data_IF_487034215391
#
_entry.id   IF_487034215391
#
_cell.length_a   1.000
_cell.length_b   1.000
_cell.length_c   1.000
_cell.angle_alpha   90.00
_cell.angle_beta   90.00
_cell.angle_gamma   90.00
#
_symmetry.space_group_name_H-M   'P 1'
#
loop_
_entity.id
_entity.type
_entity.pdbx_description
1 polymer ?
#
# COMPACT_ATOMS: atom_id res chain seq x y z
N UNK A 1 0.38 9.90 26.08
CA UNK A 1 0.23 11.20 24.92
C UNK A 1 -1.57 10.78 24.26
N UNK A 2 -2.42 11.37 24.51
CA UNK A 2 -3.98 11.69 23.89
C UNK A 2 -3.41 11.59 22.76
N UNK A 3 -4.12 10.20 21.79
CA UNK A 3 -3.45 10.51 20.56
C UNK A 3 -4.99 10.90 19.79
N UNK A 4 -4.26 12.71 19.59
CA UNK A 4 -5.79 13.54 18.71
C UNK A 4 -6.38 13.26 18.03
N UNK A 5 -7.66 12.37 18.24
CA UNK A 5 -9.12 11.74 16.77
C UNK A 5 -8.61 12.85 15.81
N UNK A 6 -8.41 12.01 14.37
CA UNK A 6 -8.93 12.77 13.20
C UNK A 6 -10.44 13.10 13.19
N UNK A 7 -10.77 14.52 13.25
CA UNK A 7 -11.80 15.02 12.85
C UNK A 7 -12.95 14.32 11.82
N UNK A 8 -14.10 14.30 11.94
CA UNK A 8 -14.95 13.73 10.83
C UNK A 8 -14.95 14.65 9.66
N UNK A 9 -14.76 13.84 8.44
CA UNK A 9 -14.93 14.54 7.06
C UNK A 9 -15.92 15.41 6.79
N UNK A 10 -16.98 15.82 7.78
CA UNK A 10 -17.94 16.34 7.90
C UNK A 10 -17.79 18.09 8.42
N UNK A 11 -16.64 17.72 9.60
CA UNK A 11 -16.07 18.96 10.60
C UNK A 11 -14.93 19.55 9.36
N UNK A 12 -14.09 18.64 8.53
CA UNK A 12 -13.18 19.41 7.73
C UNK A 12 -13.47 19.99 7.02
N UNK A 13 -14.16 19.38 6.20
CA UNK A 13 -15.25 19.92 5.10
C UNK A 13 -16.11 21.21 5.88
N UNK A 14 -16.67 21.25 6.60
CA UNK A 14 -17.62 22.90 7.63
C UNK A 14 -16.15 23.77 7.77
N UNK A 15 -15.00 23.37 7.98
CA UNK A 15 -13.81 24.25 8.51
C UNK A 15 -13.62 25.20 6.81
N UNK A 16 -13.25 23.59 6.42
CA UNK A 16 -12.43 24.17 4.53
C UNK A 16 -13.56 23.54 3.50
N UNK A 17 -14.52 23.91 3.21
CA UNK A 17 -15.73 23.46 2.07
C UNK A 17 -14.59 23.50 0.35
N UNK A 18 -13.90 24.03 0.64
CA UNK A 18 -12.74 23.72 -0.68
C UNK A 18 -12.35 22.85 -1.00
N UNK A 19 -12.07 21.88 0.24
CA UNK A 19 -11.29 20.80 0.37
C UNK A 19 -12.16 19.79 -0.28
N UNK A 20 -13.28 19.88 -0.68
CA UNK A 20 -14.55 18.50 -1.12
C UNK A 20 -13.77 18.11 -2.80
N UNK A 21 -13.89 19.39 -3.72
CA UNK A 21 -13.28 18.56 -5.15
C UNK A 21 -12.04 18.15 -4.87
N UNK A 22 -11.19 17.94 -3.55
CA UNK A 22 -9.49 17.11 -3.60
C UNK A 22 -9.99 15.78 -3.03
N UNK A 23 -11.12 15.90 -2.41
CA UNK A 23 -11.64 14.50 -1.68
C UNK A 23 -11.57 13.11 -2.55
N UNK A 24 -10.71 11.87 -1.94
CA UNK A 24 -10.67 10.53 -2.62
C UNK A 24 -10.99 10.02 -1.68
N UNK A 25 -11.75 8.63 -2.08
CA UNK A 25 -11.98 7.61 -1.04
C UNK A 25 -10.77 6.89 -0.66
N UNK A 26 -10.57 6.51 0.03
CA UNK A 26 -9.46 5.42 0.50
C UNK A 26 -10.16 4.12 1.69
N UNK A 27 -9.45 3.32 2.01
CA UNK A 27 -9.93 2.44 3.08
C UNK A 27 -8.68 2.15 4.20
N UNK A 28 -8.61 2.29 5.18
CA UNK A 28 -8.05 2.41 6.07
C UNK A 28 -8.17 0.90 6.55
N UNK A 29 -7.18 0.00 6.89
CA UNK A 29 -6.94 -1.26 7.11
C UNK A 29 -6.09 -1.41 8.57
N UNK A 30 -6.85 -2.06 9.32
CA UNK A 30 -6.64 -2.56 10.72
C UNK A 30 -6.51 -3.80 10.85
N UNK A 31 -5.00 -4.37 11.00
CA UNK A 31 -4.66 -5.25 10.96
C UNK A 31 -4.60 -6.10 12.39
N UNK A 32 -5.09 -7.42 12.88
CA UNK A 32 -5.07 -7.96 13.76
C UNK A 32 -4.37 -9.24 13.89
N UNK A 33 -3.83 -9.91 14.73
CA UNK A 33 -2.43 -11.48 14.64
C UNK A 33 -4.28 -11.94 14.80
N UNK A 34 -4.24 -13.15 13.82
CA UNK A 34 -4.89 -14.05 13.37
C UNK A 34 -4.83 -15.08 12.24
N UNK A 35 -5.31 -16.32 12.22
CA UNK A 35 -4.83 -17.26 11.18
C UNK A 35 -6.41 -17.04 10.12
N UNK A 36 -6.09 -16.44 9.21
CA UNK A 36 -7.35 -15.88 8.19
C UNK A 36 -6.95 -17.10 7.05
N UNK A 37 -8.30 -17.35 6.62
CA UNK A 37 -8.18 -18.47 5.33
C UNK A 37 -7.87 -17.82 3.85
N UNK A 38 -7.51 -18.69 3.10
CA UNK A 38 -6.91 -17.67 1.77
C UNK A 38 -8.09 -17.30 1.00
N UNK A 39 -9.42 -17.41 1.42
CA UNK A 39 -10.21 -16.63 1.00
C UNK A 39 -10.58 -15.25 1.83
N UNK A 40 -10.19 -15.01 2.76
CA UNK A 40 -10.51 -13.91 3.52
C UNK A 40 -9.14 -12.76 2.85
N UNK A 41 -9.51 -11.39 3.53
CA UNK A 41 -8.63 -10.32 3.15
C UNK A 41 -7.98 -10.27 4.11
N UNK A 42 -6.34 -10.37 3.81
CA UNK A 42 -5.21 -10.45 5.04
C UNK A 42 -4.74 -9.92 4.96
N UNK A 43 -3.22 -9.43 5.66
CA UNK A 43 -1.82 -8.88 5.63
C UNK A 43 -1.16 -10.28 6.36
N UNK A 44 0.15 -10.17 5.44
CA UNK A 44 0.80 -11.62 5.44
C UNK A 44 -0.09 -13.18 5.71
N UNK A 45 -1.10 -13.11 5.31
CA UNK A 45 -1.83 -14.36 5.03
C UNK A 45 -1.70 -15.46 4.44
N UNK A 46 -2.31 -16.16 4.18
CA UNK A 46 -2.09 -17.50 2.68
C UNK A 46 -3.00 -16.35 1.44
N UNK A 47 -2.40 -17.15 0.30
CA UNK A 47 -3.42 -16.38 -0.84
C UNK A 47 -4.15 -17.56 -1.26
N UNK A 48 -5.34 -16.83 -2.07
CA UNK A 48 -5.78 -17.31 -3.15
C UNK A 48 -5.37 -17.41 -4.46
N UNK A 49 -3.72 -18.59 -4.09
CA UNK A 49 -3.59 -18.83 -5.61
C UNK A 49 -3.38 -20.10 -6.55
N UNK A 50 -3.75 -19.60 -7.44
CA UNK A 50 -3.98 -21.21 -8.33
C UNK A 50 -2.79 -22.33 -8.27
N UNK A 51 -3.46 -23.19 -8.45
CA UNK A 51 -2.59 -24.51 -8.12
C UNK A 51 -1.80 -24.63 -9.41
N UNK A 52 -1.59 -23.79 -10.34
CA UNK A 52 -1.25 -24.29 -12.50
C UNK A 52 -0.52 -23.04 -12.41
N UNK A 53 -0.79 -21.93 -11.62
CA UNK A 53 0.23 -20.81 -11.79
C UNK A 53 1.61 -20.86 -10.72
N UNK A 54 3.08 -20.40 -11.12
CA UNK A 54 4.15 -20.67 -10.54
C UNK A 54 4.07 -19.74 -9.34
N UNK A 55 4.54 -19.91 -8.35
CA UNK A 55 4.58 -18.83 -7.56
C UNK A 55 6.00 -18.09 -7.66
N UNK A 56 5.69 -16.41 -7.21
CA UNK A 56 6.80 -15.51 -7.56
C UNK A 56 7.89 -15.75 -7.17
N UNK A 57 9.16 -15.83 -7.81
CA UNK A 57 10.50 -15.86 -7.08
C UNK A 57 11.26 -14.53 -7.36
N UNK A 58 11.87 -14.08 -6.57
CA UNK A 58 13.06 -13.09 -7.12
C UNK A 58 14.47 -13.71 -6.65
N UNK A 59 15.35 -13.62 -7.92
CA UNK A 59 16.46 -14.12 -8.28
C UNK A 59 17.34 -12.47 -8.22
N UNK A 60 16.93 -11.14 -8.19
CA UNK A 60 17.68 -10.23 -7.87
C UNK A 60 18.74 -10.30 -7.03
N UNK A 61 20.04 -9.87 -7.00
CA UNK A 61 21.26 -9.48 -5.94
C UNK A 61 20.65 -8.51 -4.93
N UNK A 62 20.58 -9.20 -3.92
CA UNK A 62 19.96 -8.15 -2.53
C UNK A 62 21.03 -8.32 -1.22
N UNK A 63 21.09 -7.48 -0.29
CA UNK A 63 21.96 -7.38 0.94
C UNK A 63 22.47 -8.79 1.46
N UNK A 64 21.85 -10.34 1.60
CA UNK A 64 21.72 -11.13 1.82
C UNK A 64 22.74 -12.39 0.55
N UNK A 65 22.27 -11.90 -0.97
CA UNK A 65 23.10 -12.47 -1.86
C UNK A 65 23.39 -11.66 -3.03
N UNK A 66 24.80 -11.34 -3.00
CA UNK A 66 25.23 -10.19 -4.01
C UNK A 66 24.98 -11.24 -5.72
N UNK A 67 24.71 -12.08 -5.80
CA UNK A 67 24.63 -12.73 -6.99
C UNK A 67 22.67 -12.80 -7.23
N UNK A 68 22.02 -12.83 -6.01
CA UNK A 68 20.44 -13.23 -6.56
C UNK A 68 20.60 -14.39 -6.63
N UNK A 69 21.49 -15.51 -6.45
CA UNK A 69 21.09 -16.66 -6.43
C UNK A 69 21.01 -17.72 -5.25
N UNK A 70 20.84 -19.20 -4.86
CA UNK A 70 19.37 -19.17 -5.74
C UNK A 70 18.18 -18.02 -5.53
N UNK A 71 17.10 -18.13 -6.29
CA UNK A 71 16.20 -17.77 -6.43
C UNK A 71 15.31 -17.91 -4.80
N UNK A 72 14.77 -17.00 -4.20
CA UNK A 72 13.66 -16.52 -3.05
C UNK A 72 12.42 -16.64 -3.33
N UNK A 73 10.92 -17.38 -2.81
CA UNK A 73 9.94 -17.15 -2.72
C UNK A 73 9.45 -16.30 -2.30
N UNK A 74 8.88 -15.36 -2.97
CA UNK A 74 8.31 -13.85 -2.33
C UNK A 74 7.44 -14.13 -1.47
N UNK A 75 7.21 -13.36 -0.41
CA UNK A 75 6.18 -13.79 0.25
C UNK A 75 4.51 -12.96 0.39
N UNK A 76 3.37 -12.91 0.71
CA UNK A 76 2.34 -12.65 0.73
C UNK A 76 2.24 -11.19 1.94
N UNK A 77 1.94 -10.02 1.64
CA UNK A 77 2.39 -8.85 2.12
C UNK A 77 0.39 -8.34 2.05
N UNK A 78 -0.07 -8.73 1.51
CA UNK A 78 -1.47 -8.61 1.29
C UNK A 78 -2.32 -9.11 0.22
N UNK A 79 -3.80 -9.28 1.04
CA UNK A 79 -4.64 -9.72 0.23
C UNK A 79 -5.80 -9.13 0.43
N UNK A 80 -6.48 -8.69 -0.87
CA UNK A 80 -7.83 -7.70 -0.22
C UNK A 80 -8.71 -7.61 -1.57
N UNK A 81 -9.87 -8.55 -0.53
CA UNK A 81 -11.18 -8.55 -1.43
C UNK A 81 -12.03 -7.50 -1.92
N UNK A 82 -12.73 -7.49 -2.82
CA UNK A 82 -13.34 -6.51 -3.26
C UNK A 82 -14.70 -6.36 -2.27
N UNK A 83 -15.48 -7.20 -2.16
CA UNK A 83 -16.11 -7.16 -1.03
C UNK A 83 -15.89 -5.95 0.43
N UNK A 84 -14.80 -6.38 0.89
CA UNK A 84 -14.44 -6.03 2.36
C UNK A 84 -13.65 -4.73 1.91
N UNK A 85 -13.42 -3.95 1.35
CA UNK A 85 -12.98 -2.98 0.62
C UNK A 85 -12.99 -2.21 -0.81
N UNK A 86 -14.26 -1.87 -1.33
CA UNK A 86 -15.56 -1.29 -1.84
C UNK A 86 -14.75 -0.01 -2.24
N UNK A 87 -14.51 0.19 -3.93
CA UNK A 87 -14.18 1.61 -4.06
C UNK A 87 -13.86 2.00 -5.61
N UNK A 88 -13.03 3.22 -6.04
CA UNK A 88 -12.60 3.25 -7.68
C UNK A 88 -11.54 2.62 -8.06
N UNK A 89 -10.41 1.55 -6.93
CA UNK A 89 -9.77 1.63 -7.01
C UNK A 89 -9.57 -0.14 -8.20
N UNK A 90 -10.94 -0.54 -7.92
CA UNK A 90 -11.06 -1.96 -8.81
C UNK A 90 -11.13 -1.73 -10.41
N UNK A 91 -10.06 -2.62 -11.00
CA UNK A 91 -10.36 -2.87 -12.24
C UNK A 91 -11.87 -3.40 -12.97
N UNK A 92 -11.82 -3.28 -13.80
CA UNK A 92 -13.56 -3.67 -14.35
C UNK A 92 -13.65 -5.00 -14.35
N UNK A 93 -14.25 -5.86 -13.78
CA UNK A 93 -14.67 -7.49 -13.82
C UNK A 93 -13.37 -8.48 -12.54
N UNK A 94 -12.74 -7.37 -12.19
CA UNK A 94 -11.64 -8.16 -10.98
C UNK A 94 -12.55 -7.53 -9.43
N UNK A 95 -11.54 -8.52 -8.55
CA UNK A 95 -12.28 -8.34 -7.26
C UNK A 95 -11.23 -9.43 -6.19
N UNK A 96 -10.18 -9.11 -6.46
CA UNK A 96 -8.96 -9.89 -5.84
C UNK A 96 -7.38 -9.13 -6.24
N UNK A 97 -7.15 -8.51 -5.23
CA UNK A 97 -5.88 -7.58 -5.33
C UNK A 97 -5.24 -8.95 -4.23
N UNK A 98 -3.86 -8.90 -4.82
CA UNK A 98 -2.85 -10.05 -4.07
C UNK A 98 -1.47 -8.99 -4.27
N UNK A 99 -1.34 -8.62 -3.37
CA UNK A 99 0.60 -8.01 -3.15
C UNK A 99 1.40 -9.43 -2.24
N UNK A 100 2.39 -9.43 -3.19
CA UNK A 100 3.67 -9.84 -2.63
C UNK A 100 4.99 -9.19 -2.78
N UNK A 101 6.23 -9.54 -1.99
CA UNK A 101 7.51 -8.75 -1.98
C UNK A 101 8.42 -10.37 -2.17
N UNK A 102 9.66 -9.67 -2.30
CA UNK A 102 10.86 -10.31 -1.85
C UNK A 102 11.16 -9.85 -0.37
N UNK A 103 11.31 -10.64 0.23
CA UNK A 103 11.79 -10.46 1.71
C UNK A 103 12.88 -10.43 2.00
N UNK A 104 13.75 -9.78 1.08
CA UNK A 104 14.93 -9.03 1.31
C UNK A 104 15.35 -7.49 0.72
N UNK A 105 16.24 -6.77 1.19
CA UNK A 105 16.36 -5.24 0.71
C UNK A 105 17.17 -5.40 -0.62
N UNK A 106 17.25 -5.05 -1.33
CA UNK A 106 17.37 -4.42 -2.80
C UNK A 106 18.22 -3.31 -3.13
N UNK A 107 19.53 -3.18 -3.32
CA UNK A 107 20.00 -1.76 -3.53
C UNK A 107 19.85 -1.74 -5.59
N UNK A 108 19.67 -0.72 -5.93
CA UNK A 108 19.14 -0.48 -7.29
C UNK A 108 18.46 -1.66 -8.19
N UNK A 109 17.11 -1.51 -7.53
CA UNK A 109 16.18 -2.52 -8.23
C UNK A 109 15.43 -1.99 -9.35
N UNK A 110 15.04 -2.84 -10.46
CA UNK A 110 14.17 -2.37 -10.88
C UNK A 110 13.70 -1.05 -11.83
N UNK A 111 13.44 -0.12 -12.73
CA UNK A 111 13.27 1.18 -12.33
C UNK A 111 11.97 1.77 -11.93
N UNK A 112 11.14 0.65 -11.46
CA UNK A 112 9.40 0.27 -11.21
C UNK A 112 9.60 0.41 -9.35
N UNK A 113 10.59 0.12 -9.22
CA UNK A 113 10.97 -0.05 -7.61
C UNK A 113 11.60 1.20 -7.11
N UNK A 114 11.59 1.29 -5.74
CA UNK A 114 12.19 2.17 -4.65
C UNK A 114 13.78 1.88 -5.04
N UNK A 115 14.51 3.28 -4.93
CA UNK A 115 16.10 2.83 -5.06
C UNK A 115 16.61 1.34 -3.71
N UNK A 116 15.98 1.78 -2.71
CA UNK A 116 16.20 0.67 -1.72
C UNK A 116 15.34 0.09 -1.11
N UNK A 117 14.58 -1.11 -1.77
CA UNK A 117 13.65 -1.27 -1.39
C UNK A 117 13.36 -2.93 -1.15
N UNK A 118 12.09 -3.90 -0.55
CA UNK A 118 12.14 -4.57 -1.21
C UNK A 118 11.33 -4.99 -2.55
N UNK A 119 11.70 -5.65 -3.50
CA UNK A 119 11.22 -5.89 -4.83
C UNK A 119 9.71 -6.54 -4.79
N UNK A 120 8.85 -5.20 -5.11
CA UNK A 120 7.20 -5.90 -5.22
C UNK A 120 6.41 -6.65 -6.47
N UNK A 121 5.53 -7.24 -6.38
CA UNK A 121 4.96 -8.11 -7.47
C UNK A 121 3.53 -7.97 -6.93
N UNK A 122 2.61 -7.24 -7.63
CA UNK A 122 1.08 -7.08 -7.92
C UNK A 122 0.22 -7.67 -8.78
N UNK A 123 -0.90 -8.49 -8.31
CA UNK A 123 -1.56 -9.32 -8.83
C UNK A 123 -3.46 -8.90 -8.83
N UNK A 124 -3.75 -8.65 -10.06
CA UNK A 124 -5.03 -8.58 -9.90
C UNK A 124 -5.62 -9.94 -10.39
N UNK A 125 -6.74 -10.47 -10.21
CA UNK A 125 -7.05 -11.56 -10.30
C UNK A 125 -8.74 -11.26 -9.76
N UNK A 126 -10.08 -12.33 -11.35
CA UNK A 126 -11.27 -12.75 -10.18
C UNK A 126 -10.82 -14.03 -9.84
N UNK A 127 -11.53 -13.65 -7.86
CA UNK A 127 -11.20 -14.84 -7.25
C UNK A 127 -12.04 -15.98 -7.75
N UNK A 128 -13.21 -15.80 -8.90
CA UNK A 128 -14.06 -16.92 -8.97
C UNK A 128 -13.08 -17.67 -10.40
N UNK A 129 -12.13 -16.81 -11.36
CA UNK A 129 -11.54 -18.25 -12.13
C UNK A 129 -10.41 -19.01 -11.20
N UNK A 130 -10.26 -18.92 -9.83
CA UNK A 130 -9.11 -20.20 -9.00
C UNK A 130 -9.77 -20.87 -8.85
N UNK A 131 -9.94 -22.22 -9.49
CA UNK A 131 -10.60 -23.39 -9.36
C UNK A 131 -10.02 -24.42 -8.68
N UNK A 132 -8.23 -24.30 -8.69
CA UNK A 132 -7.65 -24.84 -7.84
C UNK A 132 -6.45 -24.34 -6.99
N UNK A 133 -6.17 -24.57 -5.97
CA UNK A 133 -5.85 -23.40 -4.77
C UNK A 133 -4.58 -24.25 -4.46
N UNK A 134 -3.56 -23.52 -4.52
CA UNK A 134 -2.24 -24.25 -4.16
C UNK A 134 -2.17 -23.82 -2.78
N UNK A 135 -1.94 -25.03 -2.13
CA UNK A 135 -2.50 -25.89 -0.63
C UNK A 135 -1.14 -25.80 0.45
N UNK A 136 0.97 -25.65 -0.45
CA UNK A 136 1.55 -25.31 0.29
C UNK A 136 2.43 -24.31 -0.48
N UNK A 137 2.12 -23.00 -0.14
CA UNK A 137 3.52 -22.28 -1.01
C UNK A 137 4.44 -22.76 -0.47
N UNK A 138 5.90 -22.47 -1.85
CA UNK A 138 6.96 -22.18 -1.11
C UNK A 138 7.43 -21.37 -0.03
N UNK A 139 8.58 -21.99 0.70
CA UNK A 139 8.77 -20.86 1.85
C UNK A 139 10.19 -20.08 1.02
N UNK A 140 10.29 -19.06 1.70
CA UNK A 140 11.78 -18.21 1.27
C UNK A 140 13.03 -19.15 1.42
N UNK A 141 13.99 -19.43 0.65
CA UNK A 141 15.26 -19.77 0.85
C UNK A 141 16.15 -18.73 1.85
N UNK A 142 15.77 -17.33 1.25
CA UNK A 142 16.60 -16.46 2.08
C UNK A 142 15.99 -15.63 2.05
N UNK A 143 15.77 -14.25 3.10
CA UNK A 143 15.17 -13.61 4.06
C UNK A 143 15.84 -13.12 5.00
N UNK A 144 15.47 -11.74 5.12
CA UNK A 144 16.13 -10.75 6.34
C UNK A 144 14.85 -11.10 7.33
N UNK A 145 15.77 -11.31 8.28
CA UNK A 145 14.90 -11.30 9.85
C UNK A 145 14.45 -10.73 10.15
N UNK A 146 14.69 -8.89 9.93
CA UNK A 146 14.00 -7.75 10.35
C UNK A 146 12.63 -7.34 9.21
N UNK A 147 11.67 -7.40 9.47
CA UNK A 147 10.80 -6.39 8.53
C UNK A 147 10.10 -6.99 7.34
N UNK A 148 10.98 -7.63 6.85
CA UNK A 148 10.40 -7.71 5.66
C UNK A 148 9.78 -9.08 5.73
N UNK A 149 8.95 -10.09 6.30
CA UNK A 149 8.43 -11.09 6.67
C UNK A 149 6.88 -10.68 7.67
N UNK A 150 6.17 -10.13 6.97
CA UNK A 150 4.61 -10.11 7.51
C UNK A 150 4.07 -11.18 8.30
N UNK A 151 3.41 -10.89 9.48
CA UNK A 151 2.84 -12.07 10.35
C UNK A 151 1.62 -12.13 9.82
N UNK A 152 0.99 -13.28 9.81
CA UNK A 152 -0.70 -12.82 9.47
C UNK A 152 -1.68 -12.92 10.13
N UNK A 153 -2.27 -11.19 9.54
CA UNK A 153 -3.70 -10.48 10.11
C UNK A 153 -4.41 -10.83 9.55
N UNK A 154 -5.65 -11.17 10.03
CA UNK A 154 -6.87 -11.27 10.25
C UNK A 154 -6.99 -8.94 9.59
N UNK A 155 -8.00 -8.37 9.04
CA UNK A 155 -7.78 -7.18 8.69
C UNK A 155 -9.57 -6.78 9.02
N UNK A 156 -9.58 -5.20 9.48
CA UNK A 156 -10.70 -4.43 9.75
C UNK A 156 -10.43 -3.73 8.69
N UNK A 157 -11.36 -3.07 7.83
CA UNK A 157 -11.44 -2.26 6.90
C UNK A 157 -12.19 -0.47 7.49
N UNK A 158 -12.15 -0.10 7.46
CA UNK A 158 -12.38 1.60 7.71
C UNK A 158 -12.30 2.64 6.57
N UNK A 159 -13.82 2.74 6.11
CA UNK A 159 -13.81 3.67 5.31
C UNK A 159 -13.91 5.05 5.46
N UNK A 160 -12.76 5.87 4.49
CA UNK A 160 -12.46 7.14 4.97
C UNK A 160 -12.55 8.48 3.75
N UNK A 161 -12.91 9.66 4.20
CA UNK A 161 -12.39 10.33 2.99
C UNK A 161 -10.72 10.73 3.12
N UNK A 162 -10.39 10.61 2.16
CA UNK A 162 -8.71 11.10 2.37
C UNK A 162 -8.75 12.82 1.60
N UNK A 163 -7.46 13.39 2.11
CA UNK A 163 -7.47 14.83 1.35
C UNK A 163 -5.63 15.00 0.99
N UNK A 164 -5.53 15.43 -0.20
CA UNK A 164 -4.15 15.75 -0.15
C UNK A 164 -3.25 16.21 0.47
N UNK A 165 -2.10 16.27 0.42
CA UNK A 165 -0.59 16.99 1.47
C UNK A 165 -0.88 18.30 0.68
N UNK A 166 -0.94 19.23 1.40
CA UNK A 166 -0.92 20.86 1.58
C UNK A 166 -0.32 21.46 -0.27
N UNK A 167 0.36 20.78 -0.55
CA UNK A 167 1.49 20.92 -1.83
C UNK A 167 0.91 20.64 -3.02
N UNK A 168 -0.05 19.96 -2.67
CA UNK A 168 -0.92 19.71 -3.92
C UNK A 168 -1.73 20.28 -4.07
N UNK A 169 -2.50 21.31 -3.64
CA UNK A 169 -3.05 22.16 -3.68
C UNK A 169 -3.19 23.31 -4.35
N UNK A 170 -4.32 23.91 -4.52
CA UNK A 170 -4.12 25.25 -5.25
C UNK A 170 -3.38 25.94 -3.99
N UNK A 171 -2.77 27.11 -4.87
CA UNK A 171 -1.61 28.34 -3.59
C UNK A 171 -1.89 29.08 -2.46
N UNK A 172 -4.21 29.16 -3.27
CA UNK A 172 -4.50 29.74 -2.07
C UNK A 172 -5.28 29.25 -0.97
N UNK A 173 -5.25 27.74 -1.07
CA UNK A 173 -5.75 26.78 -0.48
C UNK A 173 -4.34 26.74 1.15
N UNK A 174 -3.47 26.24 0.82
CA UNK A 174 -1.94 25.77 0.97
C UNK A 174 -2.09 26.33 2.34
N UNK A 175 -2.09 27.83 2.81
CA UNK A 175 -1.69 28.54 4.17
C UNK A 175 -3.26 28.32 5.10
N UNK A 176 -4.66 27.99 4.63
CA UNK A 176 -5.73 27.78 5.14
C UNK A 176 -5.35 26.42 5.76
N UNK A 177 -4.95 25.32 4.61
CA UNK A 177 -4.96 23.91 5.35
C UNK A 177 -4.16 23.79 6.32
N UNK A 178 -2.74 24.33 6.21
CA UNK A 178 -1.97 24.56 7.60
C UNK A 178 -2.30 24.99 8.88
N UNK A 179 -2.70 26.21 8.57
CA UNK A 179 -3.88 26.67 9.99
C UNK A 179 -4.61 25.49 10.28
N UNK A 180 -5.23 25.21 9.44
CA UNK A 180 -6.52 24.19 10.01
C UNK A 180 -5.95 22.99 10.77
N UNK A 181 -4.55 21.96 9.97
CA UNK A 181 -4.28 21.36 10.80
C UNK A 181 -3.40 21.69 12.08
N UNK A 182 -3.11 22.71 12.34
CA UNK A 182 -2.47 23.47 13.64
C UNK A 182 -3.29 23.19 14.37
N UNK A 183 -4.49 23.62 14.17
CA UNK A 183 -5.44 24.01 15.21
C UNK A 183 -6.06 22.84 15.38
N UNK A 184 -6.06 21.50 15.00
CA UNK A 184 -6.79 20.44 14.60
C UNK A 184 -5.77 19.21 15.64
N UNK A 185 -4.66 19.20 15.22
CA UNK A 185 -3.50 17.89 15.58
C UNK A 185 -2.52 19.06 16.90
N UNK A 186 -2.09 18.19 17.79
CA UNK A 186 -0.86 18.32 18.72
C UNK A 186 0.14 18.34 18.15
N UNK A 187 0.21 19.29 17.22
CA UNK A 187 1.79 19.39 16.23
C UNK A 187 1.99 17.93 14.99
N UNK A 188 0.73 17.67 15.17
CA UNK A 188 0.85 16.68 14.28
C UNK A 188 -0.18 16.81 12.93
N UNK A 189 0.25 16.57 11.33
CA UNK A 189 -1.11 16.34 10.76
C UNK A 189 -2.32 15.11 10.55
N UNK A 190 -3.44 15.37 11.53
CA UNK A 190 -4.33 14.55 11.55
C UNK A 190 -5.12 14.07 10.55
N UNK A 191 -5.52 15.55 9.65
CA UNK A 191 -6.61 15.76 8.29
C UNK A 191 -5.99 14.95 7.03
N UNK A 192 -5.13 15.39 6.45
CA UNK A 192 -4.14 14.64 5.06
C UNK A 192 -3.29 13.51 5.30
N UNK A 193 -2.91 13.33 6.73
CA UNK A 193 -2.00 12.44 6.79
C UNK A 193 -2.60 11.00 7.72
N UNK A 194 -3.27 9.86 6.84
CA UNK A 194 -4.02 9.14 7.44
C UNK A 194 -2.64 7.95 7.65
N UNK A 195 -2.31 7.59 8.98
CA UNK A 195 -1.53 6.66 9.05
C UNK A 195 -1.68 5.22 8.98
N UNK A 196 -0.23 3.91 8.80
CA UNK A 196 -1.33 2.74 8.63
C UNK A 196 -1.39 2.50 7.12
N UNK A 197 -1.64 1.25 6.86
CA UNK A 197 -2.20 0.26 6.03
C UNK A 197 -3.44 1.18 5.51
N UNK A 198 -3.19 1.05 3.99
CA UNK A 198 -4.38 1.83 3.37
C UNK A 198 -4.30 1.94 1.95
N UNK A 199 -5.88 1.61 1.48
CA UNK A 199 -5.66 1.17 0.16
C UNK A 199 -6.83 2.38 -0.55
N UNK A 200 -6.17 3.57 -1.88
CA UNK A 200 -6.50 3.93 -2.29
C UNK A 200 -5.81 5.38 -1.64
N UNK A 201 -6.85 6.94 -1.82
CA UNK A 201 -6.78 8.18 -1.22
C UNK A 201 -5.47 9.12 -1.48
N UNK A 202 -4.73 9.59 -0.84
CA UNK A 202 -3.77 10.62 -0.75
C UNK A 202 -2.66 9.90 -0.54
N UNK A 203 -1.06 10.40 -1.40
CA UNK A 203 -0.36 9.70 -0.45
C UNK A 203 1.01 10.81 0.27
N UNK A 204 1.19 10.14 1.47
CA UNK A 204 1.61 11.38 2.26
C UNK A 204 3.01 12.05 2.14
N UNK A 205 3.21 13.35 2.19
CA UNK A 205 4.63 13.81 1.46
C UNK A 205 5.24 14.69 2.92
N UNK A 206 5.00 14.02 4.18
CA UNK A 206 5.48 14.88 5.56
C UNK A 206 7.26 14.81 5.23
N UNK A 207 8.21 14.04 4.74
CA UNK A 207 9.74 14.07 4.60
C UNK A 207 10.09 14.83 3.22
N UNK A 208 9.05 14.66 2.45
CA UNK A 208 9.50 14.96 0.84
C UNK A 208 8.60 15.82 0.05
N UNK A 209 8.63 16.27 -0.50
CA UNK A 209 7.86 17.66 -1.24
C UNK A 209 7.17 16.20 -2.55
N UNK A 210 6.31 16.51 -3.20
CA UNK A 210 4.94 15.84 -3.92
C UNK A 210 5.40 15.72 -5.17
N UNK A 211 5.62 14.39 -5.23
CA UNK A 211 6.28 14.22 -6.93
C UNK A 211 5.08 13.70 -7.36
N UNK A 212 4.73 13.82 -8.71
CA UNK A 212 3.92 13.13 -9.54
C UNK A 212 4.38 12.21 -10.06
N UNK A 213 4.24 11.05 -10.26
CA UNK A 213 4.87 9.54 -11.21
C UNK A 213 3.31 9.49 -12.21
N UNK A 214 4.63 10.16 -13.25
CA UNK A 214 3.91 9.72 -14.88
C UNK A 214 4.00 8.23 -15.50
N UNK A 215 2.77 7.07 -15.46
CA UNK A 215 2.85 6.18 -15.91
C UNK A 215 3.85 6.21 -17.41
N UNK A 216 4.62 5.17 -17.65
CA UNK A 216 5.81 5.15 -18.50
C UNK A 216 5.39 4.56 -19.88
N UNK A 217 3.68 4.03 -20.08
CA UNK A 217 3.10 3.68 -21.09
C UNK A 217 2.56 4.75 -21.69
N UNK A 218 1.62 5.69 -21.19
CA UNK A 218 0.58 6.59 -21.48
C UNK A 218 0.63 8.17 -21.24
N UNK A 219 1.36 8.36 -19.87
CA UNK A 219 1.81 9.35 -19.46
C UNK A 219 1.03 9.82 -18.21
N UNK A 220 -0.13 9.28 -18.13
CA UNK A 220 -0.79 9.80 -16.76
C UNK A 220 -0.47 9.56 -15.81
N UNK A 221 -0.91 10.64 -15.48
CA UNK A 221 -0.01 10.81 -13.62
C UNK A 221 -0.46 9.50 -12.77
N UNK A 222 0.04 8.82 -12.19
CA UNK A 222 -0.39 7.66 -11.29
C UNK A 222 -1.22 7.64 -10.10
N UNK A 223 -2.01 7.20 -9.80
CA UNK A 223 -2.54 7.29 -8.54
C UNK A 223 -1.97 6.16 -7.77
N UNK A 224 -1.96 6.64 -6.03
CA UNK A 224 -2.04 5.71 -4.63
C UNK A 224 -3.11 4.34 -5.20
N UNK A 225 -2.32 3.58 -5.44
CA UNK A 225 -3.33 2.08 -5.10
C UNK A 225 -3.05 1.74 -3.40
N UNK A 226 -1.88 1.72 -2.53
CA UNK A 226 -1.23 1.14 -1.42
C UNK A 226 -0.24 1.25 -0.79
N UNK A 227 -0.77 1.61 0.41
CA UNK A 227 0.52 2.24 1.50
C UNK A 227 0.55 1.12 2.40
N UNK A 228 1.71 0.23 2.46
CA UNK A 228 2.31 -0.73 3.24
C UNK A 228 3.20 0.14 4.15
N UNK A 229 2.64 -0.23 5.53
CA UNK A 229 3.19 0.90 6.77
C UNK A 229 3.89 0.06 7.34
N UNK A 230 4.81 0.27 8.28
CA UNK A 230 6.01 0.12 9.36
C UNK A 230 4.42 -0.48 10.32
N UNK A 231 4.40 -1.42 10.92
CA UNK A 231 3.69 -1.81 12.05
C UNK A 231 3.50 -3.13 12.48
N UNK A 232 4.12 -2.78 14.34
CA UNK A 232 4.33 -3.79 15.25
C UNK A 232 3.56 -5.46 15.17
N UNK A 233 2.06 -5.24 15.44
CA UNK A 233 1.26 -5.99 14.80
C UNK A 233 1.08 -7.20 13.68
N UNK A 234 1.25 -6.60 12.68
CA UNK A 234 1.99 -7.27 10.99
C UNK A 234 3.26 -7.53 11.24
N UNK A 235 4.33 -7.42 12.10
CA UNK A 235 5.62 -7.49 11.73
C UNK A 235 6.50 -7.11 10.95
N UNK A 236 5.57 -5.77 9.98
CA UNK A 236 6.56 -5.09 8.99
C UNK A 236 7.23 -3.80 9.03
N UNK A 237 8.32 -4.15 9.22
CA UNK A 237 9.16 -2.67 9.37
C UNK A 237 9.51 -2.61 7.68
N UNK A 238 9.21 -0.91 7.39
CA UNK A 238 10.25 -0.73 6.03
C UNK A 238 11.23 0.59 6.07
N UNK A 239 12.39 0.47 6.21
CA UNK A 239 13.23 1.39 6.00
C UNK A 239 13.57 1.65 7.75
N UNK A 240 13.30 2.98 8.20
CA UNK A 240 13.35 3.62 9.43
C UNK A 240 12.16 3.91 9.99
N UNK A 241 11.24 2.58 10.12
CA UNK A 241 10.00 2.93 10.34
C UNK A 241 8.90 3.74 9.69
N UNK A 242 9.26 3.87 8.63
CA UNK A 242 8.32 4.25 6.95
C UNK A 242 6.91 3.72 6.75
N UNK A 243 6.93 3.88 4.91
CA UNK A 243 5.83 3.62 4.79
C UNK A 243 6.27 3.25 3.40
N UNK A 244 5.88 1.93 2.31
CA UNK A 244 6.17 1.82 1.42
C UNK A 244 4.79 1.94 0.39
N UNK A 245 4.69 2.65 -1.14
CA UNK A 245 3.73 3.04 -1.23
C UNK A 245 3.82 2.68 -2.69
N UNK A 246 2.61 1.97 -2.87
CA UNK A 246 2.37 1.32 -4.66
C UNK A 246 1.47 2.59 -5.60
N UNK A 247 1.89 2.79 -6.67
CA UNK A 247 0.92 3.82 -7.71
C UNK A 247 0.54 2.62 -8.80
N UNK A 248 -0.54 3.34 -9.40
CA UNK A 248 -1.15 2.48 -10.56
C UNK A 248 -1.21 3.30 -11.39
N UNK A 249 -1.53 3.06 -12.83
CA UNK A 249 -2.17 3.92 -13.55
C UNK A 249 -3.62 3.53 -14.09
N UNK A 250 -4.60 4.82 -13.80
CA UNK A 250 -5.74 5.00 -13.68
C UNK A 250 -6.37 4.25 -15.04
N UNK A 251 -5.75 4.45 -16.03
CA UNK A 251 -6.29 4.23 -17.42
C UNK A 251 -6.26 2.80 -17.42
N UNK A 252 -5.44 2.20 -17.28
CA UNK A 252 -5.30 0.77 -17.50
C UNK A 252 -4.24 0.23 -16.29
N UNK A 253 -5.01 -0.95 -15.39
CA UNK A 253 -4.44 -1.56 -14.56
C UNK A 253 -3.53 -2.87 -15.10
N UNK A 254 -2.98 -2.72 -16.50
CA UNK A 254 -1.80 -3.24 -16.87
C UNK A 254 -0.77 -3.13 -17.31
N UNK A 255 -0.68 -1.71 -17.17
CA UNK A 255 0.62 -0.70 -17.14
C UNK A 255 0.96 -1.12 -15.54
N UNK A 256 2.77 -0.97 -15.86
CA UNK A 256 3.44 -1.01 -14.95
C UNK A 256 2.77 0.02 -13.50
N UNK A 257 2.96 -0.43 -12.57
CA UNK A 257 2.84 0.25 -11.24
C UNK A 257 4.38 0.62 -11.34
N UNK A 258 4.26 2.18 -10.43
CA UNK A 258 5.59 2.35 -9.61
C UNK A 258 5.72 2.51 -8.17
N UNK A 259 6.68 2.18 -7.34
CA UNK A 259 6.95 1.89 -6.23
C UNK A 259 7.97 3.18 -5.38
N UNK A 260 7.39 3.37 -4.14
CA UNK A 260 7.96 4.77 -3.90
C UNK A 260 8.09 4.03 -2.25
N UNK A 261 9.31 4.63 -1.38
CA UNK A 261 9.36 5.00 -0.18
C UNK A 261 9.69 5.95 0.61
N UNK A 262 9.19 5.94 1.73
CA UNK A 262 9.16 7.45 2.95
C UNK A 262 9.28 7.11 4.40
#
# INVERSE_FOLDING_TARGET
MTRTSRPTTEAILAMLPELAPHARDAVVLHPERAEPDCRDSSIGGPLLWPSDEPWPECSLPDENSPVGVPATAMVPVAQIFRRDAPGPWWPAGIDLLQILWCPNEHWDPPAQQADISPVLEVRWRRAADVISQLTTPPSPSRYDEDGYLPQACAITAEHVTDFPFREELPAELRPRLEELVRETGDGGDVITRLAGWKLGGWPTWHLTHPTVLPCDACGTAMTLLFTVASDDETGVVVGRWGDLRIFTCPDDHRHAFQVDLH
#
